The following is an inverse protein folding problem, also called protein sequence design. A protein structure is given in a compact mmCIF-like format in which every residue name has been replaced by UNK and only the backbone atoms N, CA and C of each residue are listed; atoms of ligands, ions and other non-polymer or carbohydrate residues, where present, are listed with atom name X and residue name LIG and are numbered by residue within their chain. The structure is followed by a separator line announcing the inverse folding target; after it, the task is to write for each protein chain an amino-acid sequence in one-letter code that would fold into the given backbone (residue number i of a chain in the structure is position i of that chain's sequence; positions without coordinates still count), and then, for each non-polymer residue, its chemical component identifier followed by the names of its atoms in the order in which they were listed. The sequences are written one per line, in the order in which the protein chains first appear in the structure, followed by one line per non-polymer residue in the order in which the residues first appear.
data_IF_248558531987
#
_entry.id   IF_248558531987
#
_cell.length_a   1.000
_cell.length_b   1.000
_cell.length_c   1.000
_cell.angle_alpha   90.00
_cell.angle_beta   90.00
_cell.angle_gamma   90.00
#
_symmetry.space_group_name_H-M   'P 1'
#
loop_
_entity.id
_entity.type
_entity.pdbx_description
1 polymer ?
#
# COMPACT_ATOMS: atom_id res chain seq x y z
N UNK A 1 -5.39 -24.25 -2.48
CA UNK A 1 -5.47 -23.43 -1.44
C UNK A 1 -6.51 -22.85 -0.95
N UNK A 2 -6.85 -21.92 -1.75
CA UNK A 2 -8.69 -21.43 -1.25
C UNK A 2 -9.81 -22.20 -0.91
N UNK A 3 -9.73 -23.85 -1.03
CA UNK A 3 -9.97 -24.73 -0.40
C UNK A 3 -10.33 -24.52 1.02
N UNK A 4 -9.56 -23.73 1.59
CA UNK A 4 -9.52 -24.53 3.45
C UNK A 4 -9.77 -23.38 4.03
N UNK A 5 -10.93 -23.41 4.66
CA UNK A 5 -11.53 -23.09 5.28
C UNK A 5 -10.94 -21.59 6.16
N UNK A 6 -9.74 -22.22 6.85
CA UNK A 6 -8.78 -21.57 7.53
C UNK A 6 -7.26 -20.52 6.81
N UNK A 7 -8.15 -20.64 5.72
CA UNK A 7 -6.91 -19.89 4.88
C UNK A 7 -7.38 -18.38 4.80
N UNK A 8 -6.33 -17.59 5.23
CA UNK A 8 -6.55 -15.80 5.49
C UNK A 8 -6.40 -15.39 4.72
N UNK A 9 -4.42 -15.54 3.70
CA UNK A 9 -4.11 -15.07 2.82
C UNK A 9 -3.23 -15.68 1.84
N UNK A 10 -2.71 -15.90 0.97
CA UNK A 10 -1.55 -16.18 0.14
C UNK A 10 -0.81 -15.17 -0.24
N UNK A 11 0.33 -15.88 -0.30
CA UNK A 11 1.79 -15.02 -0.61
C UNK A 11 1.72 -15.05 -2.31
N UNK A 12 2.80 -15.09 -3.14
CA UNK A 12 3.51 -15.27 -4.32
C UNK A 12 2.89 -13.45 -5.17
N UNK A 13 3.05 -12.80 -4.43
CA UNK A 13 3.27 -11.10 -4.78
C UNK A 13 4.29 -10.72 -4.49
N UNK A 14 4.51 -9.68 -5.50
CA UNK A 14 5.57 -8.45 -4.94
C UNK A 14 5.36 -7.93 -4.08
N UNK A 15 5.68 -8.28 -2.69
CA UNK A 15 5.68 -7.15 -1.38
C UNK A 15 6.81 -6.57 -1.05
N UNK A 16 6.48 -5.77 -0.66
CA UNK A 16 7.61 -4.86 0.05
C UNK A 16 9.19 -5.31 0.62
N UNK A 17 9.24 -6.69 0.81
CA UNK A 17 10.13 -7.32 1.33
C UNK A 17 11.10 -7.27 -0.38
N UNK A 18 10.73 -7.81 -1.21
CA UNK A 18 11.20 -7.96 -2.67
C UNK A 18 11.79 -6.88 -2.54
N UNK A 19 11.49 -5.56 -2.60
CA UNK A 19 12.24 -3.85 -2.66
C UNK A 19 13.77 -4.51 -2.10
N UNK A 20 13.95 -5.21 -1.10
CA UNK A 20 15.48 -5.06 -0.40
C UNK A 20 16.24 -6.17 -0.83
N UNK A 21 15.80 -6.61 -2.46
CA UNK A 21 16.54 -7.47 -2.94
C UNK A 21 17.09 -6.95 -4.44
N UNK A 22 16.26 -6.07 -4.90
CA UNK A 22 16.97 -5.98 -6.40
C UNK A 22 16.38 -4.45 -6.72
N UNK A 23 17.17 -3.37 -7.49
CA UNK A 23 16.58 -2.67 -7.67
C UNK A 23 15.40 -3.00 -8.54
N UNK A 24 15.48 -3.89 -9.91
CA UNK A 24 14.54 -4.23 -10.78
C UNK A 24 13.25 -4.33 -10.34
N UNK A 25 13.06 -5.07 -8.75
CA UNK A 25 11.79 -5.07 -7.48
C UNK A 25 11.42 -4.01 -7.17
N UNK A 26 11.85 -3.06 -6.98
CA UNK A 26 11.75 -1.34 -6.66
C UNK A 26 11.36 -0.92 -7.78
N UNK A 27 11.72 -0.95 -9.00
CA UNK A 27 11.01 0.09 -10.54
C UNK A 27 10.30 -0.58 -10.71
N UNK A 28 9.90 -2.17 -10.56
CA UNK A 28 8.38 -2.50 -11.04
C UNK A 28 7.54 -1.83 -10.09
N UNK A 29 7.57 -1.41 -8.91
CA UNK A 29 6.48 -1.34 -7.49
C UNK A 29 5.52 -0.97 -7.61
N UNK A 30 5.59 0.50 -8.37
CA UNK A 30 4.37 1.19 -8.62
C UNK A 30 3.45 0.53 -9.99
N UNK A 31 4.08 -0.34 -10.77
CA UNK A 31 2.96 -1.10 -11.76
C UNK A 31 2.55 -2.05 -10.98
N UNK A 32 3.16 -3.16 -10.17
CA UNK A 32 2.48 -4.06 -9.70
C UNK A 32 1.74 -3.54 -8.90
N UNK A 33 2.05 -3.17 -7.72
CA UNK A 33 0.80 -1.80 -6.89
C UNK A 33 -0.35 -1.40 -7.56
N UNK A 34 -0.36 -0.99 -8.74
CA UNK A 34 -1.38 -0.80 -9.57
C UNK A 34 -1.84 -2.11 -10.37
N UNK A 35 -1.61 -3.09 -10.25
CA UNK A 35 -2.58 -4.39 -10.63
C UNK A 35 -3.09 -5.08 -9.56
N UNK A 36 -2.49 -4.88 -8.44
CA UNK A 36 -2.69 -6.37 -7.33
C UNK A 36 -4.37 -6.14 -7.02
N UNK A 37 -5.02 -4.69 -6.98
CA UNK A 37 -6.20 -4.83 -6.69
C UNK A 37 -7.18 -5.33 -7.57
N UNK A 38 -6.58 -5.15 -8.96
CA UNK A 38 -7.94 -5.73 -10.20
C UNK A 38 -7.69 -7.07 -10.41
N UNK A 39 -5.90 -7.40 -9.87
CA UNK A 39 -6.03 -9.06 -10.39
C UNK A 39 -6.10 -10.07 -9.05
N UNK A 40 -5.49 -9.92 -8.13
CA UNK A 40 -4.58 -10.58 -6.52
C UNK A 40 -5.79 -10.55 -5.81
N UNK A 41 -6.20 -9.49 -5.72
CA UNK A 41 -7.40 -9.01 -4.77
C UNK A 41 -8.46 -9.33 -5.19
N UNK A 42 -9.40 -9.67 -6.25
CA UNK A 42 -10.33 -10.30 -6.61
C UNK A 42 -10.52 -11.73 -6.37
N UNK A 43 -9.31 -12.46 -6.59
CA UNK A 43 -9.59 -13.78 -6.13
C UNK A 43 -9.44 -14.08 -4.39
N UNK A 44 -8.95 -12.95 -3.82
CA UNK A 44 -9.08 -12.80 -2.09
C UNK A 44 -7.63 -12.49 -1.76
N UNK A 45 -7.73 -12.57 -0.24
CA UNK A 45 -6.65 -11.70 0.43
C UNK A 45 -5.08 -12.04 -0.34
N UNK A 46 -4.47 -11.27 0.31
CA UNK A 46 -2.76 -11.76 -0.38
C UNK A 46 -1.84 -11.20 0.59
N UNK A 47 -1.01 -11.73 0.73
CA UNK A 47 0.43 -11.27 1.69
C UNK A 47 0.77 -9.91 1.69
N UNK A 48 0.92 -9.10 2.47
CA UNK A 48 1.07 -7.88 2.63
C UNK A 48 2.16 -7.68 3.91
N UNK A 49 3.53 -7.60 2.90
CA UNK A 49 4.59 -7.41 3.38
C UNK A 49 5.18 -5.87 4.04
N UNK A 50 4.12 -5.10 4.06
CA UNK A 50 4.17 -4.16 4.89
C UNK A 50 4.60 -2.81 3.94
N UNK A 51 4.55 -1.23 4.55
CA UNK A 51 5.22 0.03 3.86
C UNK A 51 6.19 0.03 4.33
N UNK A 52 7.83 -0.06 3.75
CA UNK A 52 8.99 0.67 4.00
C UNK A 52 8.74 1.99 4.31
N UNK A 53 9.19 2.61 5.03
CA UNK A 53 9.19 4.42 5.39
C UNK A 53 11.10 4.25 5.13
N UNK A 54 11.22 5.58 4.44
CA UNK A 54 12.38 5.60 4.04
C UNK A 54 12.82 4.87 2.90
N UNK A 55 13.25 5.52 1.72
CA UNK A 55 13.77 5.28 0.42
C UNK A 55 14.72 4.45 0.79
N UNK A 56 15.99 4.77 1.66
CA UNK A 56 17.35 4.12 2.02
C UNK A 56 17.46 3.33 3.26
N UNK A 57 16.58 2.68 3.02
CA UNK A 57 15.69 1.54 4.54
C UNK A 57 17.01 0.35 4.90
N UNK A 58 17.85 -0.53 3.41
CA UNK A 58 19.19 -0.34 3.47
C UNK A 58 20.74 -0.06 3.28
N UNK A 59 20.31 1.50 3.60
CA UNK A 59 21.55 2.28 3.90
C UNK A 59 22.38 2.03 4.88
N UNK A 60 23.24 1.31 5.05
CA UNK A 60 24.06 1.61 5.82
C UNK A 60 25.21 2.77 5.26
N UNK A 61 25.55 3.37 6.15
CA UNK A 61 26.39 4.73 6.01
C UNK A 61 27.94 3.78 5.50
N UNK A 62 28.05 2.70 4.79
CA UNK A 62 29.10 2.07 4.63
C UNK A 62 28.69 1.53 3.09
N UNK A 63 29.74 1.76 1.82
CA UNK A 63 29.01 1.71 0.10
C UNK A 63 29.05 -0.02 -0.10
N UNK A 64 29.45 -0.92 1.15
CA UNK A 64 29.62 -2.42 0.90
C UNK A 64 28.23 -2.77 0.63
N UNK A 65 27.14 -2.64 1.04
CA UNK A 65 25.98 -3.38 1.15
C UNK A 65 25.01 -3.00 0.17
N UNK A 66 24.53 -3.88 -0.66
CA UNK A 66 23.25 -3.72 -1.80
C UNK A 66 22.23 -2.72 -1.19
N UNK A 67 22.29 -1.43 -1.49
CA UNK A 67 21.15 -0.67 -1.68
C UNK A 67 20.42 -0.91 -2.94
N UNK A 68 19.01 -1.38 -2.70
CA UNK A 68 18.09 -1.17 -3.23
C UNK A 68 17.24 0.22 -3.11
N UNK A 69 17.54 1.38 -4.12
CA UNK A 69 16.11 2.12 -3.89
C UNK A 69 15.00 2.53 -4.15
N UNK A 70 13.68 2.57 -3.38
CA UNK A 70 12.46 2.52 -3.64
C UNK A 70 12.42 3.48 -3.87
N UNK A 71 11.70 3.70 -5.76
CA UNK A 71 11.55 4.81 -6.41
C UNK A 71 10.30 5.58 -5.83
N UNK A 72 9.31 5.13 -5.25
CA UNK A 72 8.21 5.28 -5.11
C UNK A 72 8.09 6.39 -3.63
N UNK A 73 7.23 7.09 -3.32
CA UNK A 73 7.11 7.84 -2.03
C UNK A 73 6.64 6.93 -0.76
N UNK A 74 6.74 7.69 0.38
CA UNK A 74 6.57 7.31 1.33
C UNK A 74 4.74 7.11 1.71
N UNK A 75 4.21 8.13 0.89
CA UNK A 75 2.96 8.04 0.75
C UNK A 75 1.99 7.32 0.11
N UNK A 76 3.21 7.26 -1.27
CA UNK A 76 2.50 5.82 -2.12
C UNK A 76 2.54 4.28 -1.19
N UNK A 77 3.73 3.81 -0.69
CA UNK A 77 3.71 2.75 0.35
C UNK A 77 3.08 2.27 1.12
N UNK A 78 2.75 3.56 2.01
CA UNK A 78 1.10 3.83 3.06
C UNK A 78 0.07 3.90 2.80
N UNK A 79 -0.44 4.20 1.55
CA UNK A 79 -1.49 4.00 0.81
C UNK A 79 -1.94 3.19 0.43
N UNK A 80 -0.72 1.94 0.03
CA UNK A 80 -1.19 0.12 0.00
C UNK A 80 -1.98 -0.53 0.54
N UNK A 81 -1.83 -0.17 2.20
CA UNK A 81 -2.54 -0.67 3.39
C UNK A 81 -3.56 -0.38 3.24
N UNK A 82 -4.36 0.39 2.70
CA UNK A 82 -5.96 0.54 2.45
C UNK A 82 -6.15 -0.02 1.32
N UNK A 83 -5.05 -0.03 -0.40
CA UNK A 83 -5.67 -0.21 -1.17
C UNK A 83 -5.45 -1.92 -1.46
N UNK A 84 -4.58 -2.34 -0.73
CA UNK A 84 -4.45 -4.08 -0.56
C UNK A 84 -5.67 -4.56 0.09
N UNK A 85 -5.64 -5.95 -0.27
CA UNK A 85 -6.99 -6.71 0.80
C UNK A 85 -6.22 -7.61 1.63
N UNK A 86 -5.51 -7.09 2.81
CA UNK A 86 -5.20 -8.33 3.70
C UNK A 86 -5.30 -8.23 5.09
N UNK A 87 -6.08 -8.79 5.76
CA UNK A 87 -6.26 -9.30 6.88
C UNK A 87 -5.31 -9.22 7.63
N UNK A 88 -4.00 -9.78 7.40
CA UNK A 88 -2.68 -9.46 8.56
C UNK A 88 -1.72 -8.41 7.86
N UNK A 89 -1.08 -7.25 8.02
CA UNK A 89 -0.70 -6.32 7.71
C UNK A 89 0.84 -6.30 8.97
N UNK A 90 1.84 -6.51 7.97
CA UNK A 90 3.08 -6.29 8.32
C UNK A 90 3.62 -4.70 7.81
N UNK A 91 3.95 -3.99 8.78
CA UNK A 91 4.85 -2.66 8.45
C UNK A 91 6.39 -3.10 8.54
N UNK A 92 6.85 -2.87 7.45
CA UNK A 92 8.57 -3.12 7.67
C UNK A 92 9.29 -1.62 8.10
N UNK A 93 9.42 -1.88 9.58
CA UNK A 93 9.94 -0.73 9.66
C UNK A 93 11.50 -0.93 10.19
N UNK A 94 12.69 -0.37 9.87
CA UNK A 94 13.76 -0.01 10.74
C UNK A 94 13.74 0.94 11.95
N UNK A 95 14.60 0.31 13.27
CA UNK A 95 14.75 1.39 14.36
C UNK A 95 14.45 2.91 14.02
N UNK A 96 15.43 3.23 12.71
CA UNK A 96 15.60 4.49 12.59
C UNK A 96 14.17 5.50 12.48
N UNK A 97 13.14 4.17 11.69
CA UNK A 97 11.75 5.01 11.07
C UNK A 97 11.64 5.68 12.45
N UNK A 98 11.66 4.64 13.66
CA UNK A 98 10.66 5.87 14.61
C UNK A 98 11.23 6.99 15.58
N UNK A 99 11.94 7.43 14.61
CA UNK A 99 12.94 8.43 14.53
C UNK A 99 12.68 9.62 13.22
N UNK A 100 13.14 9.08 12.60
CA UNK A 100 13.29 9.90 11.74
C UNK A 100 12.11 9.84 10.03
N UNK A 101 10.69 8.77 11.07
CA UNK A 101 9.56 9.37 9.93
C UNK A 101 8.37 10.44 10.38
N UNK A 102 7.94 10.94 9.83
CA UNK A 102 6.76 11.78 10.18
C UNK A 102 6.16 11.43 11.35
N UNK A 103 5.48 12.05 12.37
CA UNK A 103 5.04 11.17 13.41
C UNK A 103 3.44 10.64 12.86
N UNK A 104 2.70 11.39 11.92
CA UNK A 104 1.34 11.11 11.15
C UNK A 104 1.47 9.62 10.62
N UNK A 105 3.12 9.09 9.95
CA UNK A 105 2.91 7.84 9.35
C UNK A 105 2.76 6.83 10.17
N UNK A 106 3.87 6.84 11.53
CA UNK A 106 4.10 6.34 12.19
C UNK A 106 1.91 5.91 12.95
N UNK A 107 1.58 7.17 13.22
CA UNK A 107 0.41 6.48 14.20
C UNK A 107 -0.83 6.23 13.19
N UNK A 108 -0.91 6.43 11.82
CA UNK A 108 -1.66 6.09 10.78
C UNK A 108 -1.03 4.63 10.53
N UNK A 109 0.03 3.99 10.66
CA UNK A 109 0.34 2.42 10.50
C UNK A 109 -0.39 1.66 11.81
N UNK A 110 -0.40 2.53 13.24
CA UNK A 110 -1.27 2.08 14.24
C UNK A 110 -2.34 1.81 14.01
N UNK A 111 -3.22 2.83 13.80
CA UNK A 111 -4.57 3.22 13.08
C UNK A 111 -5.35 2.10 12.14
N UNK A 112 -4.48 1.76 11.09
CA UNK A 112 -4.98 1.47 9.80
C UNK A 112 -5.60 0.47 10.31
N UNK A 113 -6.91 -0.07 9.93
CA UNK A 113 -7.80 -1.15 9.57
C UNK A 113 -6.81 -2.19 9.23
N UNK A 114 -6.85 -3.08 9.29
CA UNK A 114 -6.25 -4.88 8.31
C UNK A 114 -7.84 -5.44 7.86
N UNK A 115 -9.08 -5.23 8.46
CA UNK A 115 -10.38 -5.32 8.11
C UNK A 115 -11.06 -4.71 7.29
N UNK A 116 -11.95 -4.76 6.72
CA UNK A 116 -12.85 -3.57 6.04
C UNK A 116 -14.13 -4.19 5.79
N UNK A 117 -15.53 -3.28 6.39
CA UNK A 117 -16.48 -3.99 6.17
C UNK A 117 -17.28 -3.68 4.35
N UNK A 118 -16.24 -2.67 3.91
CA UNK A 118 -17.16 -2.15 2.48
C UNK A 118 -15.76 -1.94 1.64
N UNK A 119 -15.91 -1.97 0.73
CA UNK A 119 -14.94 -1.77 -0.59
C UNK A 119 -16.05 -0.78 -1.72
N UNK A 120 -15.62 0.10 -1.70
CA UNK A 120 -15.37 1.04 -3.43
C UNK A 120 -14.88 1.30 -4.35
N UNK A 121 -14.72 0.82 -5.61
CA UNK A 121 -13.72 1.49 -6.53
C UNK A 121 -14.40 2.67 -6.94
N UNK A 122 -13.54 3.90 -7.27
CA UNK A 122 -13.55 5.33 -7.20
C UNK A 122 -13.29 5.68 -8.75
N UNK A 123 -12.14 5.17 -8.86
CA UNK A 123 -11.53 5.35 -10.43
C UNK A 123 -9.97 4.54 -10.19
N UNK A 124 -9.98 4.14 -11.29
CA UNK A 124 -8.71 3.32 -11.75
C UNK A 124 -8.33 2.58 -13.38
N UNK A 125 -7.58 2.77 -13.57
CA UNK A 125 -6.57 1.35 -14.96
C UNK A 125 -5.59 0.41 -14.08
N UNK A 126 -6.15 -0.89 -14.37
CA UNK A 126 -4.59 -1.99 -14.29
C UNK A 126 -3.47 -1.32 -14.75
N UNK A 127 -2.43 -1.16 -13.69
CA UNK A 127 -0.94 -1.03 -13.97
C UNK A 127 -0.88 0.50 -14.02
N UNK A 128 -2.11 1.46 -14.00
CA UNK A 128 -1.56 2.86 -14.15
C UNK A 128 -1.63 3.32 -13.13
N UNK A 129 -3.04 3.36 -12.34
CA UNK A 129 -3.66 3.57 -11.19
C UNK A 129 -4.50 3.06 -10.33
N UNK A 130 -4.57 3.83 -9.35
CA UNK A 130 -6.40 2.58 -8.68
C UNK A 130 -6.73 4.20 -7.93
N UNK A 131 -7.74 4.30 -7.29
CA UNK A 131 -8.24 5.16 -6.36
C UNK A 131 -9.27 4.01 -5.65
N UNK A 132 -9.64 3.77 -4.81
CA UNK A 132 -10.28 2.99 -3.40
C UNK A 132 -10.87 3.71 -2.72
N UNK A 133 -11.90 3.67 -2.12
CA UNK A 133 -12.54 3.92 -0.74
C UNK A 133 -12.98 2.36 -0.06
N UNK A 134 -12.58 2.63 1.64
CA UNK A 134 -12.94 1.13 1.93
C UNK A 134 -13.33 2.07 3.60
N UNK A 135 -14.49 1.18 4.57
CA UNK A 135 -15.23 1.91 5.00
C UNK A 135 -14.77 0.60 6.37
N UNK A 136 -14.43 1.06 7.55
CA UNK A 136 -14.18 0.12 8.48
C UNK A 136 -14.79 0.84 10.17
N UNK A 137 -15.76 0.63 10.51
CA UNK A 137 -17.19 0.96 11.10
C UNK A 137 -17.73 2.14 10.52
N UNK A 138 -17.63 3.19 11.38
CA UNK A 138 -17.98 4.62 10.93
C UNK A 138 -17.07 5.28 9.73
N UNK A 139 -15.67 4.89 9.61
CA UNK A 139 -14.98 5.60 9.18
C UNK A 139 -14.30 5.35 7.79
N UNK A 140 -14.48 6.07 6.53
CA UNK A 140 -13.79 5.72 5.38
C UNK A 140 -12.50 5.90 5.34
N UNK A 141 -11.71 5.36 4.46
CA UNK A 141 -9.90 5.35 4.28
C UNK A 141 -10.44 5.75 2.41
N UNK A 142 -9.81 6.86 2.15
CA UNK A 142 -9.46 6.86 0.60
C UNK A 142 -8.02 6.95 0.32
N UNK A 143 -7.97 6.01 -0.36
CA UNK A 143 -6.65 5.76 -0.72
C UNK A 143 -5.98 5.96 -2.52
N UNK A 144 -5.07 6.20 -2.78
CA UNK A 144 -4.57 6.22 -4.46
C UNK A 144 -3.24 6.47 -4.97
N UNK A 145 -3.36 5.71 -5.74
CA UNK A 145 -1.61 5.35 -6.25
C UNK A 145 -1.41 5.70 -7.94
N UNK A 146 -0.58 5.77 -8.00
CA UNK A 146 -0.65 6.10 -9.56
C UNK A 146 1.02 5.63 -9.71
N UNK A 147 1.40 4.63 -11.11
CA UNK A 147 2.22 3.99 -11.37
C UNK A 147 2.87 4.90 -12.62
N UNK A 148 2.38 6.25 -13.39
CA UNK A 148 2.87 7.01 -13.78
C UNK A 148 4.43 8.00 -13.47
N UNK A 149 4.82 8.45 -13.96
CA UNK A 149 5.60 9.64 -13.61
C UNK A 149 4.89 11.09 -14.07
N UNK A 150 3.89 10.80 -14.32
CA UNK A 150 3.16 12.21 -14.68
C UNK A 150 2.16 12.21 -13.58
N UNK A 151 1.76 13.40 -13.30
CA UNK A 151 0.89 13.90 -12.51
C UNK A 151 -0.70 13.46 -13.31
N UNK A 152 -1.48 13.11 -12.58
CA UNK A 152 -3.07 12.97 -12.99
C UNK A 152 -3.53 13.49 -12.42
N UNK A 153 -4.67 14.08 -12.62
CA UNK A 153 -6.21 15.05 -12.21
C UNK A 153 -7.32 14.09 -12.36
N UNK A 154 -7.85 13.47 -10.99
CA UNK A 154 -9.14 12.60 -11.15
C UNK A 154 -10.03 13.50 -10.42
N UNK A 155 -11.45 13.76 -10.94
CA UNK A 155 -12.32 14.38 -10.15
C UNK A 155 -13.05 13.31 -9.50
N UNK A 156 -13.34 12.78 -8.32
CA UNK A 156 -13.90 11.55 -7.32
C UNK A 156 -15.21 12.10 -7.14
N UNK A 157 -16.49 11.44 -7.49
CA UNK A 157 -18.05 11.26 -6.96
C UNK A 157 -17.84 10.27 -5.53
N UNK A 158 -17.83 11.03 -4.27
CA UNK A 158 -17.64 10.31 -2.81
C UNK A 158 -19.38 10.99 -2.04
N UNK A 159 -20.28 9.69 -3.01
CA UNK A 159 -21.49 9.62 -2.43
C UNK A 159 -21.98 8.99 -0.87
N UNK A 160 -20.47 8.69 -0.35
CA UNK A 160 -20.34 7.99 0.83
C UNK A 160 -20.29 9.56 2.15
N UNK A 161 -19.77 10.62 1.81
CA UNK A 161 -19.44 11.97 2.42
C UNK A 161 -20.72 12.78 2.39
N UNK A 162 -21.18 13.52 2.98
CA UNK A 162 -22.63 14.19 3.11
C UNK A 162 -21.73 15.58 3.08
N UNK A 163 -22.84 16.24 2.34
CA UNK A 163 -22.13 17.79 2.00
C UNK A 163 -22.29 18.27 3.34
N UNK A 164 -20.95 18.79 3.57
CA UNK A 164 -20.38 19.64 4.36
C UNK A 164 -19.77 18.88 5.90
N UNK A 165 -19.07 17.75 5.41
CA UNK A 165 -18.99 16.95 6.24
C UNK A 165 -16.91 17.25 5.77
N UNK A 166 -16.12 17.14 7.09
CA UNK A 166 -14.83 17.08 6.66
C UNK A 166 -13.58 15.96 6.32
N UNK A 167 -13.29 16.30 5.41
CA UNK A 167 -12.57 15.00 4.98
C UNK A 167 -11.01 15.44 5.68
#
# INVERSE_FOLDING_TARGET
ERMYPNFASSEAVLASENLHFSQGSCDAEAFNACLHPFIRNTVGSMDFGGSTLNKYYNARNDSTTRTSRRITSDVFALATAVLFQSPVQHFALTPNNLTDAPEWAINFMKEVPSTWDEVRFLDGYPGKFIILARRHQNNWYIAGINASSEEIKVKLHLPMISAGETI
#
